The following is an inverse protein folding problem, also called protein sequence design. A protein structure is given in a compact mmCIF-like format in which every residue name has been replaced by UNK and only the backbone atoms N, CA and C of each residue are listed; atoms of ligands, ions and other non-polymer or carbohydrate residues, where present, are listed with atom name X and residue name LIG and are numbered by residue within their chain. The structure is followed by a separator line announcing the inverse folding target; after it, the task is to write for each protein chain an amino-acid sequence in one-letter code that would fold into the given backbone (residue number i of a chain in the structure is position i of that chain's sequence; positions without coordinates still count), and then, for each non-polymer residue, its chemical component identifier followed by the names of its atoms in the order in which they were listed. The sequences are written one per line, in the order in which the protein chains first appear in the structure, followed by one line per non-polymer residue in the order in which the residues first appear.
data_IF_038270885702
#
_entry.id   IF_038270885702
#
_cell.length_a   1.000
_cell.length_b   1.000
_cell.length_c   1.000
_cell.angle_alpha   90.00
_cell.angle_beta   90.00
_cell.angle_gamma   90.00
#
_symmetry.space_group_name_H-M   'P 1'
#
loop_
_entity.id
_entity.type
_entity.pdbx_description
1 polymer ?
#
# COMPACT_ATOMS: atom_id res chain seq x y z
N UNK A 1 -20.02 -1.81 6.01
CA UNK A 1 -19.79 -1.18 4.63
C UNK A 1 -19.16 -2.22 3.87
N UNK A 2 -19.07 -2.44 2.41
CA UNK A 2 -18.25 -3.23 1.24
C UNK A 2 -17.72 -2.47 1.48
N UNK A 3 -16.06 -3.48 1.11
CA UNK A 3 -15.12 -2.78 0.93
C UNK A 3 -15.02 -2.08 -0.59
N UNK A 4 -14.05 -1.04 -0.33
CA UNK A 4 -14.10 -0.02 -1.28
C UNK A 4 -12.44 -0.43 -2.16
N UNK A 5 -11.71 -0.43 -2.74
CA UNK A 5 -10.50 -0.05 -3.99
C UNK A 5 -9.92 1.36 -2.94
N UNK A 6 -8.76 1.13 -3.23
CA UNK A 6 -7.83 2.08 -1.90
C UNK A 6 -7.75 3.62 -3.12
N UNK A 7 -8.05 3.64 -4.77
CA UNK A 7 -8.18 4.06 -5.21
C UNK A 7 -9.42 4.70 -4.88
N UNK A 8 -10.54 4.53 -4.53
CA UNK A 8 -11.95 4.85 -4.41
C UNK A 8 -12.04 5.43 -3.13
N UNK A 9 -11.14 4.83 -2.31
CA UNK A 9 -11.21 5.46 -1.07
C UNK A 9 -10.24 6.96 -0.86
N UNK A 10 -8.91 6.74 -1.56
CA UNK A 10 -8.17 8.59 -2.09
C UNK A 10 -9.33 9.34 -2.77
N UNK A 11 -9.74 9.23 -3.71
CA UNK A 11 -10.78 9.96 -4.59
C UNK A 11 -11.58 10.26 -3.52
N UNK A 12 -12.08 9.94 -2.70
CA UNK A 12 -13.47 10.18 -2.07
C UNK A 12 -12.67 10.88 -0.40
N UNK A 13 -11.95 10.44 0.21
CA UNK A 13 -11.68 11.11 1.37
C UNK A 13 -10.14 12.21 1.16
N UNK A 14 -9.43 12.50 -0.32
CA UNK A 14 -8.46 12.82 0.05
C UNK A 14 -8.26 13.39 -1.55
N UNK A 15 -8.90 14.17 -2.21
CA UNK A 15 -9.47 14.73 -3.44
C UNK A 15 -8.29 15.24 -3.80
N UNK A 16 -7.92 15.43 -5.05
CA UNK A 16 -6.84 15.60 -5.43
C UNK A 16 -5.67 14.67 -5.39
N UNK A 17 -5.30 13.84 -4.67
CA UNK A 17 -4.22 13.10 -4.09
C UNK A 17 -3.02 13.11 -5.39
N UNK A 18 -3.51 12.50 -6.49
CA UNK A 18 -2.70 12.30 -7.32
C UNK A 18 -1.57 13.52 -7.75
N UNK A 19 -1.95 14.70 -6.89
CA UNK A 19 -1.09 16.28 -7.76
C UNK A 19 -1.19 16.82 -6.24
N UNK A 20 -0.69 15.93 -5.04
CA UNK A 20 -0.71 16.50 -3.80
C UNK A 20 1.02 16.05 -3.44
N UNK A 21 1.93 16.34 -3.01
CA UNK A 21 2.97 15.73 -2.28
C UNK A 21 2.35 14.40 -1.38
N UNK A 22 3.12 13.80 -1.54
CA UNK A 22 2.99 12.71 -0.45
C UNK A 22 3.15 12.57 0.95
N UNK A 23 3.67 13.66 1.25
CA UNK A 23 3.47 14.08 2.62
C UNK A 23 2.51 14.37 3.23
N UNK A 24 1.42 15.42 2.28
CA UNK A 24 0.31 16.01 2.56
C UNK A 24 -0.69 14.88 2.50
N UNK A 25 -0.48 14.37 1.71
CA UNK A 25 -1.39 12.78 1.72
C UNK A 25 -1.53 12.18 2.88
N UNK A 26 -0.24 11.21 3.58
CA UNK A 26 -0.13 10.72 4.14
C UNK A 26 -0.42 11.40 5.56
N UNK A 27 -0.08 12.33 5.95
CA UNK A 27 -0.69 13.40 7.24
C UNK A 27 -2.65 13.28 6.93
N UNK A 28 -3.05 13.63 5.90
CA UNK A 28 -4.54 13.36 5.81
C UNK A 28 -4.78 12.02 6.14
N UNK A 29 -4.43 11.23 5.07
CA UNK A 29 -4.38 9.52 5.79
C UNK A 29 -4.16 9.13 7.20
N UNK A 30 -3.41 9.83 7.86
CA UNK A 30 -3.06 9.47 9.39
C UNK A 30 -4.67 10.56 10.45
N UNK A 31 -4.81 11.13 9.98
CA UNK A 31 -6.56 11.95 10.50
C UNK A 31 -7.51 11.08 10.00
N UNK A 32 -7.74 10.68 8.94
CA UNK A 32 -8.92 9.16 8.62
C UNK A 32 -8.39 8.21 9.35
N UNK A 33 -7.40 8.04 10.12
CA UNK A 33 -7.31 7.26 11.39
C UNK A 33 -6.95 5.84 10.76
N UNK A 34 -7.25 4.33 11.52
CA UNK A 34 -6.89 3.12 11.28
C UNK A 34 -8.38 3.14 10.49
N UNK A 35 -7.52 1.79 9.95
CA UNK A 35 -8.87 1.26 8.75
C UNK A 35 -8.18 -0.61 9.04
N UNK A 36 -9.10 -1.38 8.52
CA UNK A 36 -8.86 -2.25 8.05
C UNK A 36 -8.50 -2.64 6.25
N UNK A 37 -7.71 -2.89 6.22
CA UNK A 37 -7.08 -3.28 4.58
C UNK A 37 -7.40 -4.72 4.59
N UNK A 38 -7.99 -4.93 3.65
CA UNK A 38 -7.53 -6.30 2.14
C UNK A 38 -6.98 -6.40 1.27
N UNK A 39 -6.91 -7.50 0.55
CA UNK A 39 -5.91 -7.69 -0.60
C UNK A 39 -6.65 -8.12 -1.27
N UNK A 40 -6.91 -7.87 -2.80
CA UNK A 40 -7.74 -8.23 -4.04
C UNK A 40 -6.64 -9.48 -4.45
N UNK A 41 -5.29 -9.70 -4.84
CA UNK A 41 -4.81 -10.44 -5.22
C UNK A 41 -4.38 -11.63 -4.49
N UNK A 42 -5.03 -12.04 -3.09
CA UNK A 42 -4.78 -13.21 -2.18
C UNK A 42 -5.85 -12.90 -1.23
N UNK A 43 -6.00 -14.09 -0.47
CA UNK A 43 -7.01 -13.69 0.78
C UNK A 43 -5.93 -13.16 1.74
N UNK A 44 -6.96 -12.26 2.83
CA UNK A 44 -5.75 -12.07 4.39
C UNK A 44 -6.48 -10.57 4.11
N UNK A 45 -6.09 -10.28 5.36
CA UNK A 45 -6.25 -9.00 5.64
C UNK A 45 -5.45 -7.85 7.04
N UNK A 46 -4.98 -6.93 6.95
CA UNK A 46 -4.45 -6.33 8.08
C UNK A 46 -5.43 -5.58 8.68
N UNK A 47 -5.74 -5.26 10.17
CA UNK A 47 -6.50 -4.63 11.26
C UNK A 47 -5.72 -3.56 11.67
N UNK A 48 -6.75 -2.56 11.93
CA UNK A 48 -6.12 -1.74 12.66
C UNK A 48 -4.82 -0.71 12.46
N UNK A 49 -4.45 -0.58 10.97
CA UNK A 49 -3.21 0.04 10.57
C UNK A 49 -4.08 0.86 10.16
N UNK A 50 -3.06 2.00 10.02
CA UNK A 50 -2.93 3.40 8.65
C UNK A 50 -1.88 3.17 7.69
N UNK A 51 -3.11 3.56 6.79
CA UNK A 51 -2.47 3.37 4.99
C UNK A 51 -1.61 4.71 5.06
N UNK A 52 -0.52 4.39 4.61
CA UNK A 52 0.58 5.13 3.90
C UNK A 52 1.24 5.27 2.71
N UNK A 53 1.63 6.31 1.57
CA UNK A 53 2.22 6.17 0.62
C UNK A 53 3.59 6.73 0.40
N UNK A 54 4.21 6.20 -0.46
CA UNK A 54 5.62 6.54 -0.75
C UNK A 54 5.53 6.70 -2.30
N UNK A 55 6.09 7.81 -2.56
CA UNK A 55 6.22 8.41 -4.19
C UNK A 55 7.69 7.52 -4.79
N UNK A 56 6.80 6.37 -5.10
CA UNK A 56 7.87 5.22 -5.96
C UNK A 56 6.96 4.36 -7.10
N UNK A 57 7.70 4.38 -7.98
CA UNK A 57 6.54 3.79 -8.91
C UNK A 57 6.97 1.96 -8.65
N UNK A 58 6.23 0.96 -8.68
CA UNK A 58 6.24 -0.44 -8.30
C UNK A 58 7.27 -1.41 -9.16
N UNK A 59 7.03 -0.75 -10.43
CA UNK A 59 8.57 -0.65 -11.35
C UNK A 59 9.76 -0.94 -11.09
N UNK A 60 10.02 0.40 -9.87
CA UNK A 60 11.46 0.78 -9.88
C UNK A 60 11.71 0.36 -7.84
N UNK A 61 10.64 0.22 -7.24
CA UNK A 61 10.46 -0.48 -5.59
C UNK A 61 11.54 -1.69 -5.88
N UNK A 62 12.36 -1.81 -5.47
CA UNK A 62 13.13 -3.14 -5.53
C UNK A 62 13.54 -4.06 -4.40
N UNK A 63 13.49 -5.26 -4.29
CA UNK A 63 13.68 -5.64 -2.79
C UNK A 63 14.19 -7.28 -2.94
N UNK A 64 14.77 -7.55 -2.15
CA UNK A 64 15.57 -9.25 -2.13
C UNK A 64 14.65 -10.14 -1.88
N UNK A 65 14.50 -11.05 -3.09
CA UNK A 65 13.68 -12.01 -3.05
C UNK A 65 13.91 -13.50 -3.97
N UNK A 66 14.44 -14.61 -3.38
CA UNK A 66 14.88 -15.59 -3.92
C UNK A 66 16.74 -15.93 -5.00
N UNK A 67 17.23 -14.91 -3.55
CA UNK A 67 18.61 -14.24 -4.30
C UNK A 67 18.61 -13.69 -5.44
N UNK A 68 17.86 -12.78 -5.60
CA UNK A 68 17.80 -11.86 -6.50
C UNK A 68 17.12 -10.19 -6.18
N UNK A 69 17.66 -9.40 -6.81
CA UNK A 69 16.82 -7.84 -6.64
C UNK A 69 15.90 -7.66 -8.01
N UNK A 70 14.37 -7.98 -7.65
CA UNK A 70 13.13 -7.57 -7.65
C UNK A 70 12.45 -6.60 -7.52
N UNK A 71 11.89 -6.18 -8.57
CA UNK A 71 11.00 -5.13 -8.32
C UNK A 71 9.61 -5.82 -7.80
N UNK A 72 8.59 -4.68 -7.07
CA UNK A 72 7.54 -5.39 -6.32
C UNK A 72 6.20 -5.27 -7.55
N UNK A 73 6.85 -4.87 -9.01
CA UNK A 73 5.79 -5.23 -10.19
C UNK A 73 5.84 -6.73 -10.68
N UNK A 74 7.95 -7.17 -10.50
CA UNK A 74 7.73 -8.32 -11.43
C UNK A 74 7.53 -9.40 -10.45
N UNK A 75 7.78 -9.24 -8.89
CA UNK A 75 6.80 -9.83 -7.78
C UNK A 75 5.66 -10.13 -8.04
N UNK A 76 4.84 -8.99 -8.00
CA UNK A 76 3.54 -9.54 -7.92
C UNK A 76 3.19 -10.18 -9.40
N UNK A 77 3.61 -10.17 -10.80
CA UNK A 77 3.79 -10.62 -11.78
C UNK A 77 3.74 -12.12 -11.79
N UNK A 78 5.28 -12.60 -10.97
CA UNK A 78 5.68 -13.98 -10.70
C UNK A 78 5.02 -15.01 -9.98
N UNK A 79 4.27 -14.39 -8.86
CA UNK A 79 4.12 -15.33 -7.29
C UNK A 79 2.25 -14.79 -8.26
N UNK A 80 1.56 -14.22 -8.21
CA UNK A 80 0.05 -13.95 -8.23
C UNK A 80 -0.46 -13.75 -10.07
N UNK A 81 0.62 -14.13 -10.69
CA UNK A 81 -0.09 -13.71 -12.32
C UNK A 81 -0.54 -12.06 -12.69
N UNK A 82 -0.10 -11.19 -11.66
CA UNK A 82 -1.08 -9.75 -11.90
C UNK A 82 -0.15 -8.81 -12.77
N UNK A 83 -1.06 -8.07 -13.32
CA UNK A 83 0.09 -6.58 -13.95
C UNK A 83 -0.45 -5.55 -13.04
N UNK A 84 0.69 -5.12 -12.65
CA UNK A 84 0.80 -3.54 -11.81
C UNK A 84 0.66 -2.00 -12.44
N UNK A 85 -0.15 -1.26 -12.21
CA UNK A 85 -0.14 -0.26 -12.77
C UNK A 85 1.40 0.58 -12.63
N UNK A 86 1.99 1.39 -13.57
CA UNK A 86 3.43 2.16 -13.75
C UNK A 86 2.50 3.26 -12.76
N UNK A 87 2.09 3.32 -11.83
CA UNK A 87 1.79 4.87 -11.11
C UNK A 87 2.60 4.76 -9.79
N UNK A 88 3.53 6.28 -9.77
CA UNK A 88 4.75 6.49 -8.67
C UNK A 88 4.09 7.04 -7.83
N UNK A 89 3.38 5.83 -7.53
CA UNK A 89 2.70 5.54 -5.86
C UNK A 89 2.45 4.44 -5.34
N UNK A 90 3.38 3.81 -4.21
CA UNK A 90 2.90 2.61 -3.64
C UNK A 90 2.77 2.66 -2.10
N UNK A 91 1.46 1.77 -1.58
CA UNK A 91 1.72 1.50 -0.24
C UNK A 91 2.26 0.92 0.66
N UNK A 92 1.97 1.63 2.04
CA UNK A 92 2.39 0.31 3.09
C UNK A 92 1.48 0.49 4.24
N UNK A 93 1.37 -0.37 4.82
CA UNK A 93 0.15 -0.18 6.23
C UNK A 93 1.26 -0.01 7.67
N UNK A 94 1.21 1.19 8.48
CA UNK A 94 1.87 1.22 9.33
C UNK A 94 0.75 0.78 10.31
N UNK A 95 1.41 -0.46 10.89
CA UNK A 95 0.56 -0.66 12.27
C UNK A 95 1.52 0.28 13.19
N UNK A 96 1.04 0.61 14.22
CA UNK A 96 1.45 0.91 15.61
C UNK A 96 1.85 0.30 16.26
N UNK A 97 3.11 -0.88 16.32
CA UNK A 97 3.57 -2.25 17.51
C UNK A 97 3.36 -1.25 18.65
N UNK A 98 2.73 -2.47 19.50
CA UNK A 98 2.75 -2.20 21.13
C UNK A 98 4.67 -2.44 20.89
N UNK A 99 5.58 -1.15 21.87
CA UNK A 99 6.85 -1.09 22.29
C UNK A 99 7.81 -2.22 22.29
N UNK A 100 7.72 -3.37 21.66
CA UNK A 100 8.24 -4.77 21.76
C UNK A 100 8.56 -5.10 20.37
N UNK A 101 7.91 -4.96 19.30
CA UNK A 101 8.32 -5.55 18.05
C UNK A 101 9.54 -4.85 17.34
N UNK A 102 10.90 -5.22 17.27
CA UNK A 102 11.78 -4.29 16.76
C UNK A 102 11.47 -4.98 15.16
N UNK A 103 11.51 -4.23 13.93
CA UNK A 103 12.13 -4.24 12.55
C UNK A 103 11.54 -5.19 11.87
N UNK A 104 10.15 -4.97 10.93
CA UNK A 104 9.76 -5.48 9.86
C UNK A 104 10.21 -4.35 9.47
N UNK A 105 10.80 -4.36 8.00
CA UNK A 105 10.46 -3.63 6.94
C UNK A 105 8.61 -3.34 6.65
N UNK A 106 8.61 -2.19 6.86
CA UNK A 106 6.69 -2.16 5.99
C UNK A 106 7.16 -2.84 4.89
N UNK A 107 6.18 -3.72 4.75
CA UNK A 107 5.67 -4.80 2.90
C UNK A 107 5.04 -3.51 2.39
N UNK A 108 5.88 -3.17 1.14
CA UNK A 108 5.44 -2.46 -0.45
C UNK A 108 4.10 -3.16 -0.95
N UNK A 109 2.76 -2.12 -1.40
CA UNK A 109 1.95 -2.97 -2.01
C UNK A 109 1.51 -1.84 -2.80
N UNK A 110 1.46 -2.25 -4.19
CA UNK A 110 0.81 -1.51 -5.07
C UNK A 110 -0.60 -1.26 -4.51
N UNK A 111 -1.21 -0.09 -5.49
CA UNK A 111 -2.61 0.60 -4.78
C UNK A 111 -3.73 -0.07 -5.80
N UNK A 112 -3.77 -0.87 -6.56
CA UNK A 112 -3.92 -1.74 -7.24
C UNK A 112 -4.96 -2.88 -6.67
N UNK A 113 -4.32 -3.32 -5.85
CA UNK A 113 -4.76 -4.71 -4.68
C UNK A 113 -4.67 -4.75 -3.15
N UNK A 114 -5.42 -2.97 -3.00
CA UNK A 114 -5.53 -2.52 -1.64
C UNK A 114 -6.99 -2.07 -2.02
N UNK A 115 -7.52 -2.64 -0.35
CA UNK A 115 -9.34 -2.96 -0.40
C UNK A 115 -9.42 -1.70 1.30
N UNK A 116 -9.90 -1.20 1.21
CA UNK A 116 -10.63 -0.26 2.42
C UNK A 116 -11.99 -0.89 3.00
N UNK A 117 -11.69 -0.94 4.26
CA UNK A 117 -13.20 -1.46 5.32
C UNK A 117 -13.48 -0.14 5.87
#
# INVERSE_FOLDING_TARGET
MPAVSLFVFLDTNCPGWRNCPVDLVNLRLRQLGRRTVTFSHRGGSISGGVVQLLDCNPHDALFFYENAWISVATYFYVRYGESVTSLNWIAFVKIVPNLEEYSDEPMLYPLDFLQIY
#
